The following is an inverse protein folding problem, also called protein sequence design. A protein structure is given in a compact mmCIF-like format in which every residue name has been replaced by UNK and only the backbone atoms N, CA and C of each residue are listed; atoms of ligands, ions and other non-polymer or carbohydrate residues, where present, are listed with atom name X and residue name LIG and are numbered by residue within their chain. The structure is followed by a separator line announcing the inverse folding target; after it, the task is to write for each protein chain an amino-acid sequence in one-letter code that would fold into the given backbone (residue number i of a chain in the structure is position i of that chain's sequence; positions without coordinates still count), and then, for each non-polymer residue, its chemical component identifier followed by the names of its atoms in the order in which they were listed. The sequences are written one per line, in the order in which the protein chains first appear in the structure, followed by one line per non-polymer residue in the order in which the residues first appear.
data_IF_033369466734
#
_entry.id   IF_033369466734
#
_cell.length_a   1.000
_cell.length_b   1.000
_cell.length_c   1.000
_cell.angle_alpha   90.00
_cell.angle_beta   90.00
_cell.angle_gamma   90.00
#
_symmetry.space_group_name_H-M   'P 1'
#
loop_
_entity.id
_entity.type
_entity.pdbx_description
1 polymer ?
#
# COMPACT_ATOMS: atom_id res chain seq x y z
N UNK A 1 -10.88 11.26 -0.57
CA UNK A 1 -10.06 10.79 -1.03
C UNK A 1 -8.89 11.35 -0.05
N UNK A 2 -7.70 10.81 1.14
CA UNK A 2 -6.91 11.15 1.74
C UNK A 2 -5.95 11.25 0.64
N UNK A 3 -4.36 12.40 0.82
CA UNK A 3 -3.41 12.06 0.03
C UNK A 3 -2.39 11.22 0.32
N UNK A 4 -2.73 9.51 1.10
CA UNK A 4 -2.04 8.61 1.43
C UNK A 4 -2.81 7.69 0.11
N UNK A 5 -3.94 7.78 0.06
CA UNK A 5 -4.82 7.02 -1.06
C UNK A 5 -4.47 7.20 -2.26
N UNK A 6 -3.97 8.60 -2.42
CA UNK A 6 -3.76 8.89 -4.01
C UNK A 6 -2.36 8.40 -4.41
N UNK A 7 -1.40 8.61 -3.23
CA UNK A 7 -0.36 7.95 -3.39
C UNK A 7 -0.12 6.52 -3.90
N UNK A 8 -0.71 5.32 -3.16
CA UNK A 8 -1.24 4.00 -3.24
C UNK A 8 -1.34 3.81 -4.35
N UNK A 9 -2.59 4.57 -4.97
CA UNK A 9 -2.73 4.75 -5.99
C UNK A 9 -2.13 4.89 -7.71
N UNK A 10 -1.05 5.88 -7.15
CA UNK A 10 -0.37 5.78 -8.20
C UNK A 10 1.05 5.29 -7.66
N UNK A 11 1.28 4.50 -6.97
CA UNK A 11 1.93 3.36 -6.87
C UNK A 11 1.11 1.94 -7.35
N UNK A 12 0.59 1.94 -7.46
CA UNK A 12 0.03 0.71 -8.14
C UNK A 12 0.16 0.95 -9.46
N UNK A 13 -0.45 1.90 -9.93
CA UNK A 13 -0.28 2.24 -11.66
C UNK A 13 0.90 2.17 -12.08
N UNK A 14 2.19 3.15 -11.14
CA UNK A 14 3.25 3.11 -11.53
C UNK A 14 4.00 1.47 -11.48
N UNK A 15 3.40 0.42 -10.72
CA UNK A 15 4.10 -0.69 -10.35
C UNK A 15 5.47 -0.91 -9.54
N UNK A 16 5.37 0.02 -8.72
CA UNK A 16 6.09 0.61 -7.10
C UNK A 16 5.81 -0.44 -6.13
N UNK A 17 6.71 -1.30 -5.44
CA UNK A 17 6.77 -1.93 -4.28
C UNK A 17 5.80 -1.01 -3.22
N UNK A 18 5.57 -0.93 -1.89
CA UNK A 18 5.54 -0.32 -0.87
C UNK A 18 5.38 -0.80 0.47
N UNK A 19 6.23 -0.58 1.55
CA UNK A 19 6.14 -0.53 2.63
C UNK A 19 5.71 0.23 3.36
N UNK A 20 4.54 -0.47 4.81
CA UNK A 20 4.21 0.02 5.55
C UNK A 20 3.79 -0.57 6.72
N UNK A 21 3.19 -0.01 7.73
CA UNK A 21 3.15 -0.39 9.48
C UNK A 21 1.45 -0.55 9.41
N UNK A 22 0.97 -1.84 9.96
CA UNK A 22 -0.53 -1.88 10.02
C UNK A 22 -0.58 -2.77 11.09
N UNK A 23 -1.67 -2.41 12.41
CA UNK A 23 -1.44 -2.64 13.53
C UNK A 23 -0.38 -3.19 14.65
N UNK A 24 0.83 -2.56 14.42
CA UNK A 24 2.05 -2.31 15.03
C UNK A 24 2.96 -3.83 14.35
N UNK A 25 2.45 -4.34 13.25
CA UNK A 25 3.31 -5.19 12.30
C UNK A 25 4.31 -4.28 11.01
N UNK A 26 5.43 -4.18 10.93
CA UNK A 26 5.59 -3.75 9.19
C UNK A 26 5.69 -4.67 8.30
N UNK A 27 5.17 -4.18 7.46
CA UNK A 27 5.42 -5.07 6.49
C UNK A 27 6.32 -3.83 4.93
N UNK A 28 7.05 -4.51 4.70
CA UNK A 28 8.36 -4.34 3.36
C UNK A 28 7.90 -4.94 2.18
N UNK A 29 8.30 -4.24 1.01
CA UNK A 29 8.09 -4.75 -0.41
C UNK A 29 7.03 -5.70 -0.33
N UNK A 30 5.85 -5.17 -0.23
CA UNK A 30 4.37 -5.44 -1.05
C UNK A 30 4.43 -4.90 -2.27
N UNK A 31 3.43 -5.78 -2.87
CA UNK A 31 3.32 -5.40 -4.38
C UNK A 31 1.42 -5.12 -4.10
N UNK A 32 1.16 -3.84 -4.03
CA UNK A 32 -0.09 -3.53 -4.08
C UNK A 32 -0.29 -3.52 -5.21
N UNK A 33 -1.59 -4.64 -5.44
CA UNK A 33 -2.75 -4.84 -6.46
C UNK A 33 -3.74 -4.27 -7.28
N UNK A 34 -4.60 -3.61 -5.99
CA UNK A 34 -6.26 -2.51 -6.33
C UNK A 34 -6.13 -2.19 -4.87
N UNK A 35 -7.27 -0.94 -4.94
CA UNK A 35 -7.68 -0.49 -3.44
C UNK A 35 -9.14 -0.74 -3.74
N UNK A 36 -10.25 -1.33 -2.84
CA UNK A 36 -11.46 -1.43 -3.14
C UNK A 36 -12.30 -0.99 -1.35
N UNK A 37 -12.84 -0.32 -1.81
CA UNK A 37 -13.63 -0.22 -0.26
C UNK A 37 -13.06 0.13 0.80
N UNK A 38 -11.47 1.19 0.94
CA UNK A 38 -10.50 1.41 1.77
C UNK A 38 -9.72 0.16 2.07
N UNK A 39 -9.75 -1.10 0.88
CA UNK A 39 -9.16 -2.25 1.14
C UNK A 39 -7.90 -2.38 0.48
N UNK A 40 -6.49 -1.53 0.62
CA UNK A 40 -5.42 -2.34 -0.31
C UNK A 40 -5.44 -3.65 -0.77
N UNK A 41 -5.75 -4.23 -1.92
CA UNK A 41 -5.10 -5.44 -1.62
C UNK A 41 -3.99 -5.64 -2.37
N UNK A 42 -2.98 -6.76 -1.78
CA UNK A 42 -1.79 -7.08 -2.44
C UNK A 42 -1.69 -8.48 -2.20
N UNK A 43 -0.17 -8.72 -2.67
CA UNK A 43 0.34 -10.36 -2.85
C UNK A 43 0.32 -11.15 -1.73
N UNK A 44 0.47 -9.84 -0.63
CA UNK A 44 0.83 -10.16 0.78
C UNK A 44 -1.03 -10.43 1.57
N UNK A 45 -1.50 -10.01 1.01
CA UNK A 45 -3.28 -10.36 2.01
C UNK A 45 -3.77 -8.94 1.25
N UNK A 46 -4.68 -8.44 2.12
CA UNK A 46 -5.47 -7.73 2.22
C UNK A 46 -5.50 -6.50 3.58
N UNK A 47 -5.56 -5.45 3.58
CA UNK A 47 -4.98 -4.14 4.52
C UNK A 47 -6.06 -3.26 4.33
N UNK A 48 -6.80 -2.63 5.50
CA UNK A 48 -7.24 -1.74 5.83
C UNK A 48 -6.53 -0.40 5.72
N UNK A 49 -6.98 0.86 4.79
CA UNK A 49 -5.69 1.94 4.55
C UNK A 49 -6.20 2.75 5.51
N UNK A 50 -7.11 2.69 6.54
CA UNK A 50 -7.38 3.40 7.61
C UNK A 50 -6.51 3.37 8.83
N UNK A 51 -5.78 1.74 8.83
CA UNK A 51 -5.22 1.15 9.78
C UNK A 51 -3.34 1.71 9.53
N UNK A 52 -3.17 1.55 8.19
CA UNK A 52 -1.71 1.94 7.76
C UNK A 52 -1.19 3.32 8.08
N UNK A 53 -0.25 2.76 8.55
CA UNK A 53 0.49 4.06 8.77
C UNK A 53 2.01 3.88 8.09
N UNK A 54 2.70 4.94 8.17
CA UNK A 54 4.06 5.16 7.39
C UNK A 54 4.33 4.36 6.04
N UNK A 55 3.19 4.77 5.42
CA UNK A 55 3.23 4.45 4.42
C UNK A 55 4.29 4.81 3.62
N UNK A 56 5.35 3.78 2.55
CA UNK A 56 6.35 4.32 1.78
C UNK A 56 6.46 3.87 0.71
N UNK A 57 6.51 4.39 -0.56
CA UNK A 57 6.54 4.16 -2.09
C UNK A 57 8.14 3.45 -2.33
N UNK A 58 8.39 2.11 -2.40
CA UNK A 58 9.46 2.05 -2.77
C UNK A 58 9.82 2.30 -4.26
N UNK A 59 10.79 2.87 -4.43
CA UNK A 59 11.63 3.09 -5.98
C UNK A 59 11.39 1.51 -6.63
N UNK A 60 11.76 0.54 -6.44
CA UNK A 60 11.59 -1.20 -6.86
C UNK A 60 10.54 -1.30 -7.50
N UNK A 61 10.41 -1.85 -8.72
CA UNK A 61 8.88 -1.90 -9.57
C UNK A 61 9.19 -3.38 -9.92
N UNK A 62 8.00 -3.90 -10.04
CA UNK A 62 7.60 -5.45 -10.46
C UNK A 62 6.60 -5.56 -11.36
#
# INVERSE_FOLDING_TARGET
MTIEQRFLQKAIEDKNYVSFSHENKSYKKIKPLKIEENILHSDSGKFELTKLSRVQILRDRF
#
